data_IF_708870402303
#
_entry.id   IF_708870402303
#
_cell.length_a   1.000
_cell.length_b   1.000
_cell.length_c   1.000
_cell.angle_alpha   90.00
_cell.angle_beta   90.00
_cell.angle_gamma   90.00
#
_symmetry.space_group_name_H-M   'P 1'
#
loop_
_entity.id
_entity.type
_entity.pdbx_description
1 polymer ?
#
# COMPACT_ATOMS: atom_id res chain seq x y z
N UNK A 1 7.02 -2.56 -14.55
CA UNK A 1 5.89 -2.41 -15.30
C UNK A 1 4.70 -3.23 -14.12
N UNK A 2 3.70 -3.28 -13.57
CA UNK A 2 2.84 -3.91 -12.68
C UNK A 2 1.43 -3.71 -12.89
N UNK A 3 0.70 -4.59 -13.41
CA UNK A 3 -0.87 -5.14 -13.86
C UNK A 3 -1.53 -5.37 -12.23
N UNK A 4 -2.49 -5.21 -11.88
CA UNK A 4 -3.43 -5.65 -10.45
C UNK A 4 -4.67 -4.65 -10.72
N UNK A 5 -5.81 -5.94 -10.37
CA UNK A 5 -6.97 -5.43 -10.53
C UNK A 5 -7.71 -5.15 -8.84
N UNK A 6 -8.47 -3.89 -9.16
CA UNK A 6 -9.15 -3.22 -7.57
C UNK A 6 -10.37 -2.95 -8.16
N UNK A 7 -11.35 -3.50 -7.12
CA UNK A 7 -13.09 -3.41 -7.80
C UNK A 7 -13.13 -3.66 -8.82
N UNK A 8 -12.94 -5.16 -9.21
CA UNK A 8 -13.26 -5.18 -10.46
C UNK A 8 -12.49 -4.64 -11.37
N UNK A 9 -11.73 -3.31 -11.82
CA UNK A 9 -11.15 -3.02 -12.56
C UNK A 9 -9.66 -3.17 -12.75
N UNK A 10 -9.29 -3.55 -13.88
CA UNK A 10 -7.91 -3.55 -14.65
C UNK A 10 -7.17 -2.43 -14.34
N UNK A 11 -5.95 -2.25 -13.31
CA UNK A 11 -5.18 -1.08 -13.36
C UNK A 11 -3.59 -1.81 -14.18
N UNK A 12 -2.96 -0.32 -14.31
CA UNK A 12 -1.36 -0.93 -14.47
C UNK A 12 -0.74 0.36 -13.95
N UNK A 13 0.73 0.46 -13.49
CA UNK A 13 1.66 1.27 -12.75
C UNK A 13 2.75 1.00 -13.63
N UNK A 14 2.46 2.46 -14.51
CA UNK A 14 4.05 2.77 -15.13
C UNK A 14 4.90 2.86 -13.80
N UNK A 15 6.14 2.89 -14.93
CA UNK A 15 7.50 3.35 -13.94
C UNK A 15 7.46 4.72 -13.49
N UNK A 16 7.74 5.18 -12.17
CA UNK A 16 7.93 6.46 -11.93
C UNK A 16 9.83 6.94 -12.50
N UNK A 17 9.52 8.05 -12.62
CA UNK A 17 10.92 8.80 -13.08
C UNK A 17 11.60 8.72 -11.46
N UNK A 18 13.28 9.06 -11.87
CA UNK A 18 13.92 8.61 -10.84
C UNK A 18 13.85 9.69 -9.45
N UNK A 19 13.32 11.12 -10.17
CA UNK A 19 13.09 12.14 -9.07
C UNK A 19 11.81 12.48 -8.00
N UNK A 20 10.88 11.42 -8.84
CA UNK A 20 9.13 11.02 -8.38
C UNK A 20 9.29 9.87 -7.07
N UNK A 21 10.38 8.79 -7.63
CA UNK A 21 10.84 8.16 -6.42
C UNK A 21 11.78 8.28 -5.48
N UNK A 22 12.84 9.30 -5.95
CA UNK A 22 13.62 10.13 -4.52
C UNK A 22 12.46 10.81 -4.42
N UNK A 23 11.74 11.88 -4.42
CA UNK A 23 10.63 12.56 -3.56
C UNK A 23 9.74 11.97 -2.29
N UNK A 24 9.11 10.88 -2.68
CA UNK A 24 8.87 9.97 -2.66
C UNK A 24 9.00 9.25 -1.14
N UNK A 25 10.38 8.76 -1.54
CA UNK A 25 11.06 8.03 -0.69
C UNK A 25 11.69 8.67 0.37
N UNK A 26 11.89 10.03 0.46
CA UNK A 26 12.31 11.27 1.40
C UNK A 26 10.81 11.93 2.28
N UNK A 27 10.33 11.69 1.36
CA UNK A 27 8.75 12.33 1.97
C UNK A 27 8.21 11.22 2.67
N UNK A 28 8.23 9.74 3.28
CA UNK A 28 8.28 8.38 3.48
C UNK A 28 9.00 8.72 4.57
N UNK A 29 10.12 8.65 4.67
CA UNK A 29 11.50 8.63 5.31
C UNK A 29 11.42 8.03 6.69
N UNK A 30 10.59 10.01 7.18
CA UNK A 30 10.25 9.82 8.31
C UNK A 30 9.44 9.26 9.15
N UNK A 31 8.47 8.66 8.51
CA UNK A 31 7.31 7.99 8.52
C UNK A 31 7.52 6.07 8.62
N UNK A 32 8.53 5.88 7.92
CA UNK A 32 9.01 4.57 7.04
C UNK A 32 9.56 3.36 8.11
N UNK A 33 9.89 4.15 9.66
CA UNK A 33 10.46 3.10 10.92
C UNK A 33 9.39 2.62 11.44
N UNK A 34 8.24 3.54 11.85
CA UNK A 34 6.48 3.12 12.08
C UNK A 34 5.59 2.13 11.64
N UNK A 35 6.06 2.37 9.93
CA UNK A 35 5.67 1.36 9.24
C UNK A 35 5.87 0.07 9.20
N UNK A 36 7.27 -0.01 9.02
CA UNK A 36 7.79 -1.24 8.90
C UNK A 36 7.65 -2.48 9.17
N UNK A 37 6.90 -2.53 10.42
CA UNK A 37 6.24 -3.41 10.84
C UNK A 37 4.64 -4.11 10.19
N UNK A 38 4.06 -3.09 9.75
CA UNK A 38 2.84 -3.36 9.20
C UNK A 38 3.43 -3.82 7.75
N UNK A 39 4.11 -2.89 6.96
CA UNK A 39 4.79 -3.65 5.73
C UNK A 39 5.39 -5.38 5.88
N UNK A 40 5.94 -5.22 6.73
CA UNK A 40 6.72 -6.40 7.02
C UNK A 40 5.67 -7.55 6.98
N UNK A 41 4.65 -7.58 7.80
CA UNK A 41 2.91 -8.42 7.58
C UNK A 41 2.52 -8.38 6.66
N UNK A 42 2.22 -7.63 5.52
CA UNK A 42 1.92 -7.48 4.41
C UNK A 42 3.07 -8.06 2.99
N UNK A 43 4.11 -7.93 3.52
CA UNK A 43 5.19 -8.65 2.83
C UNK A 43 5.45 -10.13 3.06
N UNK A 44 5.60 -10.49 4.13
CA UNK A 44 5.64 -11.92 4.44
C UNK A 44 4.31 -12.63 4.04
N UNK A 45 2.97 -12.46 4.34
CA UNK A 45 1.88 -12.91 3.94
C UNK A 45 1.70 -13.41 2.38
N UNK A 46 2.86 -12.24 1.59
CA UNK A 46 2.63 -12.96 0.06
C UNK A 46 1.22 -12.28 -0.23
N UNK A 47 0.29 -11.81 0.67
CA UNK A 47 -0.70 -11.73 0.34
C UNK A 47 -1.15 -10.27 -0.12
N UNK A 48 -1.36 -10.11 -1.98
CA UNK A 48 -2.35 -9.16 -2.92
C UNK A 48 -3.21 -9.50 -1.72
N UNK A 49 -3.86 -10.43 -1.25
CA UNK A 49 -5.20 -10.13 0.14
C UNK A 49 -5.39 -9.50 1.05
N UNK A 50 -4.19 -8.51 1.40
CA UNK A 50 -4.44 -7.37 2.86
C UNK A 50 -5.03 -6.46 2.22
N UNK A 51 -4.40 -6.27 0.88
CA UNK A 51 -4.90 -4.94 -0.11
C UNK A 51 -6.34 -5.03 -0.50
N UNK A 52 -6.66 -6.37 -1.46
CA UNK A 52 -7.46 -7.13 -1.52
C UNK A 52 -8.90 -6.75 -0.74
N UNK A 53 -8.22 -7.23 0.85
CA UNK A 53 -9.65 -7.31 1.73
C UNK A 53 -9.93 -5.33 1.88
N UNK A 54 -9.47 -5.17 1.91
CA UNK A 54 -8.91 -3.30 1.92
C UNK A 54 -9.71 -2.49 0.71
N UNK A 55 -9.40 -3.13 -0.38
CA UNK A 55 -10.37 -2.76 -1.82
C UNK A 55 -11.41 -3.08 -1.56
N UNK A 56 -11.67 -4.70 -1.08
CA UNK A 56 -13.85 -4.83 -1.12
C UNK A 56 -13.75 -5.35 0.29
N UNK A 57 -14.53 -4.31 0.73
CA UNK A 57 -14.81 -4.77 2.40
C UNK A 57 -16.33 -5.27 1.61
N UNK A 58 -16.67 -5.38 1.04
CA UNK A 58 -17.86 -6.22 0.94
C UNK A 58 -17.29 -7.56 0.52
N UNK A 59 -16.16 -8.11 0.28
CA UNK A 59 -15.81 -9.46 0.17
C UNK A 59 -15.44 -10.37 1.96
N UNK A 60 -15.37 -9.09 2.86
CA UNK A 60 -15.61 -9.66 4.23
C UNK A 60 -16.62 -9.92 4.60
N UNK A 61 -17.18 -10.82 4.03
CA UNK A 61 -18.78 -11.30 4.47
C UNK A 61 -19.39 -10.43 5.36
N UNK A 62 -20.09 -9.98 5.35
CA UNK A 62 -21.68 -9.84 5.81
C UNK A 62 -22.36 -11.11 5.60
N UNK A 63 -22.71 -11.39 6.88
CA UNK A 63 -23.36 -12.86 6.51
C UNK A 63 -24.60 -12.93 5.90
N UNK A 64 -24.57 -13.26 4.45
CA UNK A 64 -26.02 -13.40 3.81
C UNK A 64 -27.04 -14.12 4.65
N UNK A 65 -27.71 -13.29 5.48
CA UNK A 65 -28.91 -13.92 6.49
C UNK A 65 -30.09 -14.30 5.38
N UNK A 66 -29.77 -15.32 4.96
CA UNK A 66 -30.97 -15.96 4.25
C UNK A 66 -31.86 -16.58 6.17
N UNK A 67 -33.18 -15.82 5.35
CA UNK A 67 -33.74 -16.33 6.42
C UNK A 67 -34.44 -16.55 6.97
N UNK A 68 -34.18 -16.41 8.61
CA UNK A 68 -34.67 -17.61 9.55
C UNK A 68 -34.04 -17.04 10.98
N UNK A 69 -34.38 -15.79 11.98
CA UNK A 69 -34.04 -16.27 13.25
C UNK A 69 -33.17 -14.91 13.44
N UNK A 70 -33.46 -13.31 14.06
CA UNK A 70 -33.24 -12.41 13.92
C UNK A 70 -31.47 -12.55 14.48
N UNK A 71 -30.67 -11.52 14.43
CA UNK A 71 -29.36 -11.23 14.16
C UNK A 71 -28.93 -11.11 15.84
N UNK A 72 -28.29 -12.50 16.09
CA UNK A 72 -27.51 -12.82 17.40
C UNK A 72 -26.04 -11.83 17.28
N UNK A 73 -25.54 -10.97 17.67
CA UNK A 73 -24.59 -9.55 17.77
C UNK A 73 -22.97 -10.27 18.20
N UNK A 74 -23.09 -11.73 18.42
CA UNK A 74 -21.96 -11.57 18.82
C UNK A 74 -20.66 -12.38 17.53
N UNK A 75 -20.57 -12.68 16.73
CA UNK A 75 -19.82 -13.41 15.97
C UNK A 75 -19.49 -12.35 14.74
N UNK A 76 -19.30 -11.03 14.48
CA UNK A 76 -18.06 -10.82 13.77
C UNK A 76 -16.81 -11.10 14.22
N UNK A 77 -15.61 -11.75 13.52
CA UNK A 77 -14.33 -12.14 14.48
C UNK A 77 -13.41 -10.99 15.23
N UNK A 78 -13.54 -10.84 16.40
CA UNK A 78 -13.26 -9.72 16.93
C UNK A 78 -11.78 -9.65 16.73
N UNK A 79 -10.95 -11.00 16.88
CA UNK A 79 -10.03 -11.16 16.18
C UNK A 79 -9.32 -10.56 15.36
N UNK A 80 -9.31 -10.71 13.84
CA UNK A 80 -9.91 -10.58 12.99
C UNK A 80 -10.15 -9.23 13.12
N UNK A 81 -10.82 -8.59 13.14
CA UNK A 81 -10.89 -7.15 13.52
C UNK A 81 -9.44 -6.18 13.99
N UNK A 82 -9.48 -7.08 15.14
CA UNK A 82 -8.73 -6.20 16.24
C UNK A 82 -6.83 -6.70 15.74
N UNK A 83 -6.41 -7.60 15.05
CA UNK A 83 -5.30 -7.73 14.39
C UNK A 83 -5.20 -6.66 13.32
N UNK A 84 -6.27 -6.18 11.88
CA UNK A 84 -6.49 -5.38 11.17
C UNK A 84 -6.25 -3.83 11.74
N UNK A 85 -7.19 -3.99 12.70
CA UNK A 85 -7.08 -2.15 13.97
C UNK A 85 -5.92 -1.69 14.04
N UNK A 86 -5.03 -2.83 14.85
CA UNK A 86 -3.60 -2.84 15.46
C UNK A 86 -2.49 -2.49 14.35
N UNK A 87 -2.94 -3.15 12.82
CA UNK A 87 -1.96 -3.19 11.92
C UNK A 87 -1.93 -1.79 11.40
N UNK A 88 -3.66 -0.93 11.30
CA UNK A 88 -3.80 0.45 10.13
C UNK A 88 -3.12 1.59 11.81
N UNK A 89 -3.47 1.20 12.74
CA UNK A 89 -3.05 2.30 13.81
C UNK A 89 -0.86 3.14 13.16
N UNK A 90 -0.30 2.39 12.90
CA UNK A 90 0.77 3.09 12.59
C UNK A 90 0.53 3.64 11.04
N UNK A 91 -0.41 3.44 10.32
CA UNK A 91 -0.51 3.93 9.10
C UNK A 91 -1.30 5.20 9.24
N UNK A 92 -2.75 4.99 10.43
CA UNK A 92 -3.71 6.61 10.90
C UNK A 92 -2.38 7.54 11.31
N UNK A 93 -1.40 6.88 12.25
CA UNK A 93 -0.46 8.26 13.23
C UNK A 93 0.43 8.75 11.62
N UNK A 94 0.42 8.11 11.14
CA UNK A 94 1.69 8.58 9.85
C UNK A 94 0.61 9.45 8.79
N UNK A 95 -0.72 9.07 8.42
CA UNK A 95 -1.62 10.13 7.79
C UNK A 95 -1.30 11.07 8.57
N UNK A 96 -2.12 11.10 9.85
CA UNK A 96 -2.09 12.23 10.46
C UNK A 96 -0.74 12.95 10.49
N UNK A 97 0.37 12.89 10.49
CA UNK A 97 1.46 13.67 11.10
C UNK A 97 2.26 13.90 9.59
N UNK A 98 1.57 13.70 8.30
CA UNK A 98 2.17 14.16 6.91
C UNK A 98 1.71 15.55 6.54
N UNK A 99 2.71 16.34 6.17
CA UNK A 99 2.31 17.88 5.87
C UNK A 99 0.92 17.10 4.80
N UNK A 100 -0.08 18.38 4.25
CA UNK A 100 -0.85 18.33 3.86
C UNK A 100 -0.41 18.12 2.38
N UNK A 101 0.62 19.19 1.80
CA UNK A 101 1.56 19.60 0.41
C UNK A 101 2.54 18.46 0.29
N UNK A 102 2.56 17.27 1.41
CA UNK A 102 3.92 16.21 1.41
C UNK A 102 2.45 15.43 1.08
N UNK A 103 1.65 14.74 1.51
CA UNK A 103 0.30 13.90 1.06
C UNK A 103 0.19 14.65 -0.95
N UNK A 104 -0.10 15.29 -0.97
CA UNK A 104 -1.10 15.78 -2.23
C UNK A 104 -0.06 15.59 -3.46
N UNK A 105 1.42 16.13 -2.80
CA UNK A 105 2.61 15.44 -4.16
C UNK A 105 2.46 14.27 -4.35
N UNK A 106 2.34 13.23 -2.98
CA UNK A 106 2.72 11.73 -3.01
C UNK A 106 1.23 10.93 -3.67
N UNK A 107 -0.22 11.56 -3.75
CA UNK A 107 -1.18 11.29 -3.96
C UNK A 107 -1.30 11.64 -5.56
N UNK A 108 -0.30 12.84 -6.00
CA UNK A 108 -0.42 13.17 -7.57
C UNK A 108 0.51 12.71 -7.86
N UNK A 109 1.58 12.62 -7.79
CA UNK A 109 3.12 11.89 -8.55
C UNK A 109 2.50 10.70 -8.73
N UNK A 110 1.61 9.44 -7.42
CA UNK A 110 1.58 7.83 -7.42
C UNK A 110 0.18 8.15 -8.58
N UNK A 111 -0.80 8.53 -8.48
CA UNK A 111 -2.16 8.34 -9.25
C UNK A 111 -1.60 9.04 -10.65
N UNK A 112 -0.53 9.93 -11.19
CA UNK A 112 0.00 10.27 -12.24
C UNK A 112 0.78 9.39 -12.59
N UNK A 113 1.14 7.86 -12.20
CA UNK A 113 1.91 6.51 -12.97
C UNK A 113 0.96 5.76 -13.28
N UNK A 114 -0.52 5.71 -12.83
CA UNK A 114 -1.36 4.73 -13.16
C UNK A 114 -2.25 5.07 -14.53
N UNK A 115 -2.56 3.73 -14.85
CA UNK A 115 -3.57 3.64 -16.23
C UNK A 115 -4.58 2.78 -15.51
N UNK A 116 -5.73 2.85 -16.21
CA UNK A 116 -7.03 1.65 -16.09
C UNK A 116 -7.45 1.01 -17.52
N UNK A 117 -7.24 0.24 -18.09
CA UNK A 117 -7.97 -0.86 -19.12
C UNK A 117 -9.59 0.05 -19.21
N UNK A 118 -9.25 0.44 -20.67
CA UNK A 118 -10.21 0.70 -21.43
C UNK A 118 -10.52 -0.26 -22.76
N UNK A 119 -11.38 -1.20 -22.44
CA UNK A 119 -11.32 -2.26 -23.54
C UNK A 119 -9.40 -2.71 -23.99
N UNK A 120 -9.39 -2.61 -25.20
CA UNK A 120 -8.25 -2.75 -25.79
C UNK A 120 -7.13 -2.01 -25.40
N UNK A 121 -7.06 -0.71 -25.10
CA UNK A 121 -6.40 0.81 -24.95
C UNK A 121 -5.91 0.66 -22.90
N UNK A 122 -5.58 1.85 -22.62
CA UNK A 122 -4.62 1.96 -21.30
C UNK A 122 -5.03 3.47 -21.40
N UNK A 123 -5.93 4.16 -20.61
CA UNK A 123 -6.34 5.32 -19.97
C UNK A 123 -5.78 5.99 -19.04
N UNK A 124 -5.12 7.01 -18.46
CA UNK A 124 -4.97 7.39 -17.70
C UNK A 124 -6.00 8.07 -16.44
N UNK A 125 -5.53 7.51 -15.28
CA UNK A 125 -6.77 7.65 -14.04
C UNK A 125 -6.87 9.27 -13.75
N UNK A 126 -5.62 10.05 -13.53
CA UNK A 126 -5.13 10.82 -12.91
C UNK A 126 -4.85 12.50 -14.23
N UNK A 127 -5.82 13.63 -13.71
CA UNK A 127 -5.43 14.75 -14.48
C UNK A 127 -4.19 15.20 -13.84
N UNK A 128 -2.76 15.57 -14.58
CA UNK A 128 -2.01 16.15 -13.23
C UNK A 128 -2.36 17.70 -13.52
N UNK A 129 -2.76 18.71 -14.21
CA UNK A 129 -3.01 19.57 -14.53
C UNK A 129 -4.26 20.12 -13.53
N UNK A 130 -5.41 19.14 -13.54
CA UNK A 130 -5.94 19.68 -12.84
C UNK A 130 -6.58 19.20 -11.16
N UNK A 131 -5.53 18.10 -11.08
CA UNK A 131 -5.39 17.31 -9.99
C UNK A 131 -7.19 16.80 -9.78
N UNK A 132 -6.97 15.95 -10.28
CA UNK A 132 -8.73 15.05 -10.33
C UNK A 132 -8.57 14.08 -10.81
N UNK A 133 -9.58 12.98 -10.28
CA UNK A 133 -9.77 11.45 -11.29
C UNK A 133 -10.46 11.95 -12.16
N UNK A 134 -10.25 10.81 -13.54
CA UNK A 134 -10.86 10.83 -14.85
C UNK A 134 -11.48 10.25 -15.14
N UNK A 135 -11.79 9.19 -13.77
CA UNK A 135 -13.13 8.28 -13.55
C UNK A 135 -13.68 8.58 -12.43
N UNK A 136 -15.25 8.74 -12.46
CA UNK A 136 -15.92 8.58 -10.87
C UNK A 136 -16.31 7.80 -10.55
N UNK A 137 -16.27 6.31 -10.35
CA UNK A 137 -15.77 5.54 -9.78
C UNK A 137 -14.65 5.47 -8.62
N UNK A 138 -13.85 6.23 -9.00
CA UNK A 138 -12.63 6.10 -8.36
C UNK A 138 -12.80 7.19 -6.80
N UNK A 139 -12.81 6.37 -6.20
CA UNK A 139 -13.51 7.52 -4.46
C UNK A 139 -11.68 7.53 -3.92
N UNK A 140 -12.06 8.03 -2.53
CA UNK A 140 -11.10 8.26 -1.88
C UNK A 140 -10.07 6.70 -1.09
N UNK A 141 -11.19 5.77 -1.36
CA UNK A 141 -10.79 4.26 -0.90
C UNK A 141 -9.93 3.68 -1.85
N UNK A 142 -10.70 3.93 -3.11
CA UNK A 142 -9.76 3.22 -4.51
C UNK A 142 -8.58 4.36 -4.63
N UNK A 143 -8.46 5.48 -4.60
CA UNK A 143 -6.99 6.23 -4.90
C UNK A 143 -6.05 6.32 -3.92
N UNK A 144 -6.41 5.90 -2.46
CA UNK A 144 -5.36 5.60 -1.58
C UNK A 144 -4.69 3.86 -1.64
N UNK A 145 -5.49 3.04 -1.99
CA UNK A 145 -5.37 1.55 -2.42
C UNK A 145 -4.11 1.74 -3.32
N UNK A 146 -4.55 2.56 -4.57
CA UNK A 146 -3.79 2.57 -5.72
C UNK A 146 -2.36 3.39 -5.26
N UNK A 147 -2.63 4.44 -4.59
CA UNK A 147 -1.17 5.12 -4.12
C UNK A 147 -0.45 4.25 -3.41
N UNK A 148 -0.80 3.26 -2.37
CA UNK A 148 -0.19 2.61 -1.58
C UNK A 148 0.32 1.84 -2.18
N UNK A 149 -0.44 0.99 -3.36
CA UNK A 149 0.25 -0.21 -4.47
C UNK A 149 1.59 0.50 -5.04
N UNK A 150 1.45 1.87 -5.32
CA UNK A 150 2.68 2.36 -6.04
C UNK A 150 3.71 2.39 -5.41
N UNK A 151 3.87 3.19 -4.36
CA UNK A 151 4.22 3.15 -3.31
C UNK A 151 4.99 2.48 -2.77
N UNK A 152 4.70 0.80 -2.71
CA UNK A 152 5.40 -0.37 -2.25
C UNK A 152 6.03 -0.81 -3.54
N UNK A 153 5.56 -0.90 -4.78
CA UNK A 153 6.31 -0.91 -5.81
C UNK A 153 7.55 0.26 -6.38
N UNK A 154 7.42 1.23 -5.92
CA UNK A 154 8.52 2.77 -5.59
C UNK A 154 9.66 2.41 -4.64
N UNK A 155 9.47 2.23 -3.53
CA UNK A 155 9.92 1.84 -2.42
C UNK A 155 10.56 0.38 -2.76
N UNK A 156 10.25 -0.77 -3.13
CA UNK A 156 10.51 -2.13 -3.02
C UNK A 156 12.38 -2.12 -3.00
N UNK A 157 12.50 -1.57 -4.14
CA UNK A 157 14.56 -1.60 -3.73
C UNK A 157 15.06 -0.87 -2.70
N UNK A 158 14.47 0.20 -2.38
CA UNK A 158 15.14 0.98 -1.21
C UNK A 158 14.63 0.16 0.34
N UNK A 159 14.16 -0.46 -0.04
CA UNK A 159 13.62 -1.05 1.55
C UNK A 159 14.26 -2.18 1.07
N UNK A 160 14.79 -3.04 0.50
CA UNK A 160 15.57 -4.33 0.42
C UNK A 160 16.88 -3.90 0.23
N UNK A 161 17.47 -2.70 -0.31
CA UNK A 161 18.91 -2.09 0.34
C UNK A 161 19.45 -1.91 1.41
N UNK A 162 17.93 -0.90 2.51
CA UNK A 162 18.29 -0.72 4.24
C UNK A 162 18.38 -1.99 4.63
N UNK A 163 17.21 -2.99 4.60
CA UNK A 163 17.43 -4.40 5.02
C UNK A 163 18.77 -5.14 4.89
N UNK A 164 19.16 -5.10 3.95
CA UNK A 164 20.83 -5.66 3.86
C UNK A 164 21.59 -5.31 4.33
N UNK A 165 21.88 -3.70 4.81
CA UNK A 165 22.37 -2.77 5.36
C UNK A 165 22.51 -3.27 7.09
N UNK A 166 21.28 -3.94 7.26
CA UNK A 166 21.30 -4.11 8.88
C UNK A 166 21.20 -5.47 8.71
N UNK A 167 21.27 -6.47 8.15
CA UNK A 167 21.50 -7.99 8.00
C UNK A 167 23.18 -8.01 8.23
N UNK A 168 24.48 -7.37 7.62
CA UNK A 168 25.48 -7.49 7.56
C UNK A 168 26.09 -7.05 9.21
N UNK A 169 26.23 -8.59 9.81
CA UNK A 169 26.96 -8.30 11.44
C UNK A 169 28.81 -7.89 10.76
N UNK A 170 29.08 -7.10 11.62
CA UNK A 170 30.97 -7.08 10.97
C UNK A 170 31.27 -8.71 11.54
N UNK A 171 31.88 -9.06 9.94
CA UNK A 171 32.63 -9.79 10.51
C UNK A 171 33.53 -9.97 11.50
N UNK A 172 34.03 -10.04 12.10
CA UNK A 172 34.98 -9.81 13.52
C UNK A 172 36.16 -10.47 12.48
N UNK A 173 37.42 -9.30 12.42
CA UNK A 173 38.74 -10.21 11.89
C UNK A 173 39.54 -10.66 13.32
N UNK A 174 39.38 -11.68 13.25
CA UNK A 174 40.84 -12.83 14.19
C UNK A 174 40.41 -13.68 14.55
N UNK A 175 40.53 -14.74 13.86
CA UNK A 175 41.53 -16.18 14.57
C UNK A 175 42.04 -16.91 13.69
N UNK A 176 43.43 -15.78 13.14
CA UNK A 176 44.37 -17.02 12.34
C UNK A 176 44.83 -17.63 13.95
N UNK A 177 44.51 -18.63 13.96
CA UNK A 177 45.31 -19.62 15.38
C UNK A 177 46.19 -19.97 14.59
N UNK A 178 47.61 -19.82 14.35
CA UNK A 178 48.71 -20.30 14.40
C UNK A 178 49.37 -21.19 15.68
N UNK A 179 49.59 -22.18 15.52
CA UNK A 179 50.54 -23.33 16.65
C UNK A 179 50.02 -24.46 16.40
#
# INVERSE_FOLDING_TARGET
MIEFEISGETYRVNKLDAFAQLHISRKLSPVLPKLLPALFKIFQSGQAGAFATLANPVSVGLPQTESGGGPDLKRVDIELVGDIASTLDPVAEVLASMPDADAEYVYSACLGAVSRRQGSAWAPIWSRQQAVCMFDDIDLGVMTLLVARVVMDSLGGFIRGLLAKTGERPKTPGSSGNA
#
